data_IF_809775378922
#
_entry.id   IF_809775378922
#
_cell.length_a   1.000
_cell.length_b   1.000
_cell.length_c   1.000
_cell.angle_alpha   90.00
_cell.angle_beta   90.00
_cell.angle_gamma   90.00
#
_symmetry.space_group_name_H-M   'P 1'
#
loop_
_entity.id
_entity.type
_entity.pdbx_description
1 polymer ?
#
# COMPACT_ATOMS: atom_id res chain seq x y z
N UNK A 1 5.21 5.85 -13.55
CA UNK A 1 3.66 5.67 -12.45
C UNK A 1 3.97 7.08 -11.40
N UNK A 2 2.66 7.52 -10.74
CA UNK A 2 2.78 8.63 -9.87
C UNK A 2 2.51 7.57 -8.90
N UNK A 3 1.75 6.49 -8.64
CA UNK A 3 1.66 5.75 -7.17
C UNK A 3 2.08 3.77 -7.48
N UNK A 4 2.82 3.63 -7.09
CA UNK A 4 2.94 2.24 -6.66
C UNK A 4 2.35 1.90 -5.21
N UNK A 5 1.55 0.55 -5.39
CA UNK A 5 1.23 -0.37 -4.07
C UNK A 5 1.59 -1.44 -4.35
N UNK A 6 2.32 -1.60 -3.04
CA UNK A 6 3.27 -3.10 -2.83
C UNK A 6 2.31 -3.92 -1.50
N UNK A 7 1.91 -5.39 -2.24
CA UNK A 7 1.35 -6.25 -1.30
C UNK A 7 2.15 -7.27 -0.71
N UNK A 8 2.79 -7.24 0.39
CA UNK A 8 3.78 -8.25 1.24
C UNK A 8 2.96 -9.85 1.05
N UNK A 9 3.96 -10.44 0.96
CA UNK A 9 3.77 -11.82 1.25
C UNK A 9 4.53 -12.70 2.18
N UNK A 10 4.29 -13.49 2.72
CA UNK A 10 5.05 -14.07 3.75
C UNK A 10 6.58 -14.68 2.82
N UNK A 11 7.08 -14.47 1.63
CA UNK A 11 8.21 -15.02 1.09
C UNK A 11 8.50 -13.56 0.54
N UNK A 12 8.23 -12.27 0.77
CA UNK A 12 8.88 -10.78 0.39
C UNK A 12 9.76 -10.64 1.54
N UNK A 13 11.09 -10.64 0.54
CA UNK A 13 12.32 -10.50 1.49
C UNK A 13 12.92 -8.89 1.90
N UNK A 14 13.60 -8.79 2.99
CA UNK A 14 14.21 -7.28 2.91
C UNK A 14 14.65 -6.78 1.91
N UNK A 15 15.40 -7.80 1.29
CA UNK A 15 16.63 -7.31 -0.20
C UNK A 15 15.53 -6.69 -1.12
N UNK A 16 14.72 -7.68 -1.53
CA UNK A 16 13.10 -7.22 -2.42
C UNK A 16 12.67 -6.03 -2.04
N UNK A 17 12.57 -5.27 -1.03
CA UNK A 17 11.73 -4.08 -0.82
C UNK A 17 12.65 -3.36 -1.19
N UNK A 18 14.11 -3.49 -0.28
CA UNK A 18 14.95 -2.20 -0.33
C UNK A 18 15.10 -2.21 -1.65
N UNK A 19 15.56 -3.20 -2.71
CA UNK A 19 16.04 -2.69 -4.21
C UNK A 19 14.65 -2.19 -4.85
N UNK A 20 13.42 -2.27 -4.74
CA UNK A 20 12.22 -1.44 -4.72
C UNK A 20 12.18 -0.35 -4.38
N UNK A 21 12.38 -0.40 -3.44
CA UNK A 21 12.22 0.99 -2.85
C UNK A 21 13.39 2.04 -3.64
N UNK A 22 14.70 1.44 -3.21
CA UNK A 22 15.58 2.38 -4.52
C UNK A 22 15.39 2.72 -5.59
N UNK A 23 15.04 1.78 -6.27
CA UNK A 23 13.95 1.89 -7.71
C UNK A 23 13.42 2.41 -8.09
N UNK A 24 12.26 2.66 -6.95
CA UNK A 24 10.97 3.24 -7.22
C UNK A 24 11.34 4.91 -6.75
N UNK A 25 11.87 5.35 -6.14
CA UNK A 25 12.39 5.97 -5.12
C UNK A 25 13.77 6.95 -6.88
N UNK A 26 14.67 6.37 -7.23
CA UNK A 26 15.46 7.04 -8.28
C UNK A 26 14.46 7.18 -9.29
N UNK A 27 13.48 6.78 -10.04
CA UNK A 27 12.72 6.33 -10.73
C UNK A 27 11.71 7.59 -10.52
N UNK A 28 11.56 8.36 -9.14
CA UNK A 28 10.61 9.43 -9.12
C UNK A 28 9.28 8.90 -8.95
N UNK A 29 8.94 8.18 -9.00
CA UNK A 29 7.26 7.53 -8.33
C UNK A 29 7.19 8.07 -6.80
N UNK A 30 5.84 9.19 -6.67
CA UNK A 30 5.64 10.06 -6.31
C UNK A 30 4.90 9.44 -5.09
N UNK A 31 4.14 8.27 -5.47
CA UNK A 31 4.10 7.68 -4.06
C UNK A 31 4.12 6.49 -4.11
N UNK A 32 4.97 5.50 -2.58
CA UNK A 32 4.91 4.21 -2.59
C UNK A 32 4.63 3.78 -1.68
N UNK A 33 3.36 2.47 -1.67
CA UNK A 33 2.53 1.80 -0.67
C UNK A 33 2.71 0.86 -0.37
N UNK A 34 3.37 0.51 1.10
CA UNK A 34 3.33 -0.76 1.41
C UNK A 34 2.49 -1.40 2.47
N UNK A 35 1.55 -2.48 1.94
CA UNK A 35 0.13 -2.87 2.82
C UNK A 35 1.13 -4.02 3.16
N UNK A 36 1.34 -4.03 4.28
CA UNK A 36 1.50 -5.44 5.22
C UNK A 36 0.39 -6.66 5.77
N UNK A 37 0.06 -7.50 4.96
CA UNK A 37 -1.50 -7.99 5.46
C UNK A 37 -1.85 -8.63 6.77
N UNK A 38 -0.55 -9.25 6.82
CA UNK A 38 -0.49 -10.34 8.24
C UNK A 38 -0.51 -8.93 9.40
N UNK A 39 -0.03 -7.97 9.72
CA UNK A 39 0.24 -6.98 10.55
C UNK A 39 -0.87 -6.08 10.04
N UNK A 40 -1.73 -6.23 9.48
CA UNK A 40 -2.88 -5.05 8.93
C UNK A 40 -2.53 -3.95 9.36
N UNK A 41 -1.66 -3.66 8.58
CA UNK A 41 -0.87 -2.16 8.37
C UNK A 41 -0.33 -2.04 7.19
N UNK A 42 -0.21 -0.27 6.74
CA UNK A 42 -0.26 -0.07 5.46
C UNK A 42 1.07 1.42 6.05
N UNK A 43 2.66 1.60 5.20
CA UNK A 43 3.26 2.40 5.51
C UNK A 43 3.30 3.30 4.24
N UNK A 44 3.24 4.39 3.75
CA UNK A 44 3.72 5.11 2.76
C UNK A 44 4.59 6.62 2.66
N UNK A 45 5.15 6.15 1.33
CA UNK A 45 6.40 6.44 1.39
C UNK A 45 6.03 7.75 0.59
N UNK A 46 6.33 9.38 0.71
CA UNK A 46 5.85 10.82 -0.53
C UNK A 46 7.62 10.60 -0.73
N UNK A 47 7.84 10.70 -2.27
CA UNK A 47 8.91 11.48 -3.01
C UNK A 47 8.70 13.23 -2.52
N UNK A 48 9.72 13.83 -2.11
CA UNK A 48 10.12 15.04 -1.42
C UNK A 48 10.61 15.84 -2.93
N UNK A 49 10.69 17.11 -2.87
CA UNK A 49 11.17 17.51 -3.86
C UNK A 49 12.85 17.53 -4.24
N UNK A 50 13.44 16.84 -3.24
CA UNK A 50 15.24 16.83 -3.45
C UNK A 50 15.06 15.33 -4.03
N UNK A 51 13.66 14.40 -4.72
CA UNK A 51 13.94 13.19 -5.10
C UNK A 51 14.34 12.02 -3.96
N UNK A 52 13.83 11.95 -2.93
CA UNK A 52 13.78 11.45 -1.59
C UNK A 52 12.59 10.87 -0.94
N UNK A 53 12.47 9.59 -0.67
CA UNK A 53 11.47 9.06 -0.25
C UNK A 53 11.34 9.59 1.45
N UNK A 54 10.27 10.42 1.94
CA UNK A 54 10.20 10.50 2.94
C UNK A 54 9.00 9.35 3.83
N UNK A 55 9.15 8.96 4.87
CA UNK A 55 8.44 7.85 5.15
C UNK A 55 6.75 8.52 6.38
N UNK A 56 5.69 8.07 6.11
CA UNK A 56 5.00 8.89 6.73
C UNK A 56 4.77 7.79 7.97
N UNK A 57 3.80 8.49 8.92
CA UNK A 57 3.45 7.40 9.90
C UNK A 57 2.74 6.04 9.52
N UNK A 58 2.91 5.36 10.28
CA UNK A 58 2.54 3.66 10.23
C UNK A 58 0.73 3.88 10.42
N UNK A 59 0.02 3.36 9.46
CA UNK A 59 -1.28 3.25 9.27
C UNK A 59 -2.09 2.10 9.73
N UNK A 60 -2.81 1.87 9.82
CA UNK A 60 -3.95 1.11 10.35
C UNK A 60 -5.35 0.81 10.48
N UNK A 61 -5.87 -0.19 10.84
CA UNK A 61 -7.64 -0.42 11.06
C UNK A 61 -8.11 1.13 11.62
N UNK A 62 -9.02 1.27 11.09
CA UNK A 62 -9.57 2.65 11.66
C UNK A 62 -8.85 3.97 10.96
N UNK A 63 -8.13 3.85 10.33
CA UNK A 63 -7.46 5.10 9.78
C UNK A 63 -8.34 4.99 8.02
N UNK A 64 -8.60 6.30 7.68
CA UNK A 64 -8.71 6.75 6.23
C UNK A 64 -7.56 7.34 5.74
N UNK A 65 -6.85 6.91 4.49
CA UNK A 65 -6.00 7.33 3.82
C UNK A 65 -6.31 8.04 2.53
N UNK A 66 -5.79 9.01 2.36
CA UNK A 66 -5.71 9.97 0.76
C UNK A 66 -4.52 9.81 0.24
N UNK A 67 -4.74 10.00 -1.14
CA UNK A 67 -3.38 9.52 -1.90
C UNK A 67 -3.38 11.58 -2.19
N UNK A 68 -2.14 11.96 -2.46
CA UNK A 68 -1.68 13.49 -2.70
C UNK A 68 -1.99 13.13 -4.12
N UNK A 69 -1.73 12.08 -4.81
CA UNK A 69 -1.40 12.12 -6.81
C UNK A 69 -2.67 11.31 -6.92
N UNK A 70 -3.72 10.80 -6.39
CA UNK A 70 -4.86 10.28 -6.76
C UNK A 70 -5.73 11.22 -6.16
N UNK A 71 -6.09 12.76 -6.54
CA UNK A 71 -6.93 13.69 -6.20
C UNK A 71 -8.78 13.11 -5.92
N UNK A 72 -9.30 13.38 -4.54
CA UNK A 72 -9.97 12.44 -4.14
C UNK A 72 -10.35 11.22 -3.99
N UNK A 73 -9.23 10.54 -3.85
CA UNK A 73 -9.10 9.05 -3.77
C UNK A 73 -8.86 8.84 -2.36
N UNK A 74 -9.96 7.94 -1.64
CA UNK A 74 -9.82 7.80 -0.40
C UNK A 74 -10.17 6.39 0.19
N UNK A 75 -9.19 5.81 0.82
CA UNK A 75 -9.18 4.46 1.15
C UNK A 75 -9.61 4.15 2.70
N UNK A 76 -10.59 3.67 3.33
CA UNK A 76 -10.77 3.22 4.59
C UNK A 76 -9.78 1.68 4.89
N UNK A 77 -8.84 1.92 6.06
CA UNK A 77 -8.13 0.62 6.12
C UNK A 77 -9.11 -0.76 7.11
N UNK A 78 -9.91 -0.36 7.55
CA UNK A 78 -11.19 -1.02 7.60
C UNK A 78 -11.62 -2.01 7.05
N UNK A 79 -11.96 -1.35 5.62
CA UNK A 79 -12.74 -2.32 4.11
C UNK A 79 -11.17 -3.26 3.76
N UNK A 80 -10.30 -2.62 3.76
CA UNK A 80 -8.87 -3.49 3.09
C UNK A 80 -8.76 -4.98 4.18
N UNK A 81 -8.81 -4.59 5.83
CA UNK A 81 -7.97 -5.64 6.17
C UNK A 81 -9.63 -6.30 6.48
N UNK A 82 -10.59 -6.23 6.31
CA UNK A 82 -11.86 -6.87 6.77
C UNK A 82 -11.81 -8.17 6.62
N UNK A 83 -12.06 -9.53 7.73
CA UNK A 83 -12.12 -10.87 7.46
C UNK A 83 -13.46 -11.33 6.45
N UNK A 84 -12.87 -12.05 5.27
CA UNK A 84 -14.17 -12.38 4.63
C UNK A 84 -14.94 -13.04 5.16
N UNK A 85 -16.58 -12.83 5.44
CA UNK A 85 -17.55 -12.94 6.10
C UNK A 85 -17.36 -14.63 5.52
N UNK A 86 -16.96 -15.84 6.21
CA UNK A 86 -17.14 -17.17 5.93
C UNK A 86 -18.55 -18.03 5.80
N UNK A 87 -19.50 -16.99 6.42
CA UNK A 87 -21.29 -17.15 6.33
C UNK A 87 -21.57 -16.56 4.67
N UNK A 88 -20.96 -16.04 4.21
CA UNK A 88 -21.18 -15.92 3.22
C UNK A 88 -20.95 -16.75 1.72
N UNK A 89 -21.40 -17.66 1.52
CA UNK A 89 -20.79 -18.44 0.10
C UNK A 89 -19.66 -18.25 -0.82
N UNK A 90 -18.69 -18.04 -0.72
CA UNK A 90 -17.81 -17.38 -2.06
C UNK A 90 -18.57 -17.92 -3.90
N UNK A 91 -19.11 -17.06 -3.97
CA UNK A 91 -20.04 -17.57 -5.30
C UNK A 91 -18.24 -17.25 -6.47
N UNK A 92 -17.36 -18.22 -6.74
CA UNK A 92 -16.41 -18.28 -7.76
C UNK A 92 -17.01 -17.76 -9.00
N UNK A 93 -17.14 -16.90 -9.22
CA UNK A 93 -17.88 -15.95 -10.59
C UNK A 93 -17.44 -14.56 -10.15
N UNK A 94 -16.68 -13.66 -10.35
CA UNK A 94 -16.31 -12.47 -10.50
C UNK A 94 -15.44 -12.15 -11.65
N UNK A 95 -15.76 -12.43 -12.98
CA UNK A 95 -15.02 -12.29 -14.06
C UNK A 95 -14.44 -10.47 -13.79
N UNK A 96 -13.37 -10.30 -13.26
CA UNK A 96 -12.55 -9.17 -13.81
C UNK A 96 -11.80 -9.62 -14.93
#
# INVERSE_FOLDING_TARGET
PDLIVEILSPSSSKHDLKYKYELYEEYGVKEYWVVHPEEQTLLIYTLDEQGKYQPGYLKTRGDIVKSTVLVGFELNLDDVFEEPDDSVPYIENRIW
#
